data_IF_566554860165
#
_entry.id   IF_566554860165
#
_cell.length_a   1.000
_cell.length_b   1.000
_cell.length_c   1.000
_cell.angle_alpha   90.00
_cell.angle_beta   90.00
_cell.angle_gamma   90.00
#
_symmetry.space_group_name_H-M   'P 1'
#
loop_
_entity.id
_entity.type
_entity.pdbx_description
1 polymer ?
#
# COMPACT_ATOMS: atom_id res chain seq x y z
N UNK A 1 2.21 34.65 11.66
CA UNK A 1 1.16 34.70 10.15
C UNK A 1 1.19 33.06 10.21
N UNK A 2 -0.07 32.54 10.15
CA UNK A 2 -0.19 31.03 9.99
C UNK A 2 -0.70 30.62 8.67
N UNK A 3 -0.08 29.80 8.42
CA UNK A 3 -0.06 28.75 6.82
C UNK A 3 -0.81 27.54 7.14
N UNK A 4 -1.51 27.52 7.90
CA UNK A 4 -2.79 26.45 7.83
C UNK A 4 -4.09 26.64 7.35
N UNK A 5 -4.24 26.63 6.04
CA UNK A 5 -5.29 27.00 5.22
C UNK A 5 -5.11 26.35 3.95
N UNK A 6 -4.69 25.51 4.10
CA UNK A 6 -5.22 24.78 2.60
C UNK A 6 -5.49 23.24 2.81
N UNK A 7 -6.44 22.87 2.48
CA UNK A 7 -6.83 21.17 2.48
C UNK A 7 -5.29 20.63 1.72
N UNK A 8 -4.52 19.34 1.82
CA UNK A 8 -4.13 18.84 1.12
C UNK A 8 -4.08 19.12 -0.54
N UNK A 9 -4.30 19.60 -1.43
CA UNK A 9 -4.26 19.29 -2.89
C UNK A 9 -3.57 18.02 -3.35
N UNK A 10 -4.72 17.32 -3.96
CA UNK A 10 -4.59 15.89 -3.75
C UNK A 10 -3.45 15.70 -4.76
N UNK A 11 -2.81 14.89 -4.14
CA UNK A 11 -1.37 14.07 -4.69
C UNK A 11 -0.83 13.07 -5.12
N UNK A 12 -0.63 12.87 -6.08
CA UNK A 12 0.05 11.34 -6.79
C UNK A 12 0.38 11.00 -5.44
N UNK A 13 0.17 9.25 -5.33
CA UNK A 13 0.96 8.50 -4.71
C UNK A 13 2.18 8.25 -4.63
N UNK A 14 3.13 7.81 -3.49
CA UNK A 14 4.06 7.76 -3.33
C UNK A 14 4.19 6.00 -2.64
N UNK A 15 4.17 5.20 -2.95
CA UNK A 15 4.46 4.19 -2.90
C UNK A 15 3.49 2.62 -3.22
N UNK A 16 4.26 1.60 -3.70
CA UNK A 16 3.35 0.74 -4.47
C UNK A 16 3.37 -0.97 -3.12
N UNK A 17 2.58 -1.06 -3.22
CA UNK A 17 2.86 -2.36 -2.40
C UNK A 17 3.43 -2.24 -0.86
N UNK A 18 3.77 -1.51 -0.43
CA UNK A 18 4.56 -1.28 0.96
C UNK A 18 3.35 -0.06 1.62
N UNK A 19 2.99 0.26 3.02
CA UNK A 19 2.74 0.76 3.92
C UNK A 19 3.27 2.08 3.94
N UNK A 20 2.80 3.51 4.36
CA UNK A 20 3.35 4.52 4.40
C UNK A 20 2.66 4.93 5.41
N UNK A 21 3.19 6.06 6.23
CA UNK A 21 2.38 6.62 7.35
C UNK A 21 1.37 7.82 7.35
N UNK A 22 0.76 7.85 5.73
CA UNK A 22 0.10 8.49 5.60
C UNK A 22 -1.11 7.90 4.82
N UNK A 23 -2.07 8.21 5.07
CA UNK A 23 -3.50 7.39 4.93
C UNK A 23 -4.96 8.25 4.79
N UNK A 24 -5.83 7.58 4.57
CA UNK A 24 -7.18 7.68 4.63
C UNK A 24 -7.64 8.28 5.72
N UNK A 25 -8.07 9.48 5.83
CA UNK A 25 -9.11 10.04 7.25
C UNK A 25 -9.65 10.52 7.13
N UNK A 26 -10.92 10.94 7.86
CA UNK A 26 -12.42 10.69 8.00
C UNK A 26 -12.93 11.65 6.60
N UNK A 27 -13.93 10.80 6.23
CA UNK A 27 -14.60 10.90 5.08
C UNK A 27 -14.20 10.59 3.51
N UNK A 28 -12.55 10.03 3.69
CA UNK A 28 -11.84 9.41 2.69
C UNK A 28 -12.30 8.14 2.29
N UNK A 29 -11.83 7.63 1.33
CA UNK A 29 -12.01 5.94 1.02
C UNK A 29 -11.58 5.57 -0.34
N UNK A 30 -10.86 4.74 -0.42
CA UNK A 30 -9.95 3.49 -1.22
C UNK A 30 -10.68 2.56 -2.16
N UNK A 31 -10.26 2.46 -3.44
CA UNK A 31 -10.51 1.22 -4.28
C UNK A 31 -9.16 0.49 -4.70
N UNK A 32 -8.38 -0.32 -4.60
CA UNK A 32 -7.47 -1.26 -5.73
C UNK A 32 -8.15 -2.56 -6.10
N UNK A 33 -7.44 -2.28 -7.18
CA UNK A 33 -7.50 -4.00 -8.50
C UNK A 33 -6.14 -3.86 -8.43
N UNK A 34 -5.87 -5.45 -8.38
CA UNK A 34 -4.56 -6.05 -9.11
C UNK A 34 -5.11 -6.90 -9.89
N UNK A 35 -3.98 -7.08 -10.70
CA UNK A 35 -4.49 -8.39 -11.47
C UNK A 35 -2.75 -9.15 -11.85
N UNK A 36 -2.57 -10.17 -11.72
CA UNK A 36 -1.47 -11.16 -11.39
C UNK A 36 -1.19 -11.62 -12.81
N UNK A 37 -0.31 -11.84 -13.56
CA UNK A 37 0.19 -12.14 -14.59
C UNK A 37 -0.09 -14.00 -14.77
N UNK A 38 -0.28 -14.24 -15.56
CA UNK A 38 -0.53 -16.02 -15.37
C UNK A 38 0.54 -17.04 -15.38
N UNK A 39 0.38 -17.79 -14.42
CA UNK A 39 1.56 -18.88 -13.64
C UNK A 39 1.79 -19.67 -15.16
N UNK A 40 3.39 -20.05 -15.04
CA UNK A 40 3.77 -20.86 -16.01
C UNK A 40 3.02 -22.50 -16.37
N UNK A 41 2.13 -22.77 -15.70
CA UNK A 41 0.75 -23.81 -15.55
C UNK A 41 -0.31 -23.63 -15.28
N UNK A 42 -0.95 -22.47 -15.54
CA UNK A 42 -1.66 -22.04 -14.98
C UNK A 42 -2.47 -20.90 -16.02
N UNK A 43 -3.86 -21.52 -16.92
CA UNK A 43 -4.60 -20.99 -18.17
C UNK A 43 -5.32 -19.82 -17.72
N UNK A 44 -5.18 -19.00 -16.79
CA UNK A 44 -6.20 -17.86 -16.13
C UNK A 44 -5.51 -17.19 -15.11
N UNK A 45 -5.42 -15.72 -15.54
CA UNK A 45 -4.96 -14.40 -15.17
C UNK A 45 -5.77 -14.58 -12.76
N UNK A 46 -5.75 -14.06 -12.42
CA UNK A 46 -6.17 -14.13 -11.07
C UNK A 46 -6.25 -12.63 -10.63
N UNK A 47 -7.09 -12.26 -9.90
CA UNK A 47 -7.11 -10.48 -9.76
C UNK A 47 -7.68 -10.73 -8.25
N UNK A 48 -7.49 -9.49 -7.78
CA UNK A 48 -8.16 -9.10 -6.28
C UNK A 48 -8.40 -7.73 -6.41
N UNK A 49 -9.09 -7.23 -5.48
CA UNK A 49 -9.61 -6.06 -5.06
C UNK A 49 -9.21 -5.90 -3.67
N UNK A 50 -9.16 -3.95 -3.24
CA UNK A 50 -9.19 -3.66 -2.29
C UNK A 50 -10.71 -2.30 -2.07
N UNK A 51 -11.07 -2.31 -1.22
CA UNK A 51 -11.67 -1.21 -0.48
C UNK A 51 -11.34 -1.06 0.79
N UNK A 52 -11.15 0.07 1.13
CA UNK A 52 -10.97 1.28 2.50
C UNK A 52 -11.32 2.39 3.13
N UNK A 53 -11.60 2.62 3.97
CA UNK A 53 -12.16 3.95 4.58
C UNK A 53 -10.79 4.85 5.78
N UNK A 54 -11.21 6.17 5.38
CA UNK A 54 -10.35 6.96 6.96
C UNK A 54 -11.59 7.05 8.24
N UNK A 55 -11.33 6.82 9.23
CA UNK A 55 -11.85 7.79 10.36
C UNK A 55 -10.75 8.51 11.18
N UNK A 56 -11.54 9.09 11.85
CA UNK A 56 -10.60 10.06 12.56
C UNK A 56 -9.78 11.48 11.95
N UNK A 57 -9.16 12.09 12.64
CA UNK A 57 -8.37 13.58 11.87
C UNK A 57 -6.91 13.22 12.28
N UNK A 58 -5.49 12.63 11.17
CA UNK A 58 -4.79 12.21 11.38
C UNK A 58 -3.83 13.82 11.97
N UNK A 59 -4.39 14.82 11.41
CA UNK A 59 -3.38 16.33 11.69
C UNK A 59 -3.70 16.99 13.17
N UNK A 60 -4.64 16.71 13.69
CA UNK A 60 -5.07 16.66 14.95
C UNK A 60 -4.51 15.69 15.92
N UNK A 61 -5.31 14.56 16.00
CA UNK A 61 -5.10 12.99 16.73
C UNK A 61 -4.71 11.98 16.03
N UNK A 62 -5.43 11.07 16.19
CA UNK A 62 -5.13 9.88 15.10
C UNK A 62 -5.67 9.23 14.18
N UNK A 63 -5.37 9.17 13.30
CA UNK A 63 -6.52 8.76 11.84
C UNK A 63 -6.54 6.95 11.77
N UNK A 64 -7.39 6.25 12.09
CA UNK A 64 -7.70 5.09 11.79
C UNK A 64 -7.76 5.01 10.57
N UNK A 65 -6.83 4.18 9.56
CA UNK A 65 -7.80 3.67 7.97
C UNK A 65 -7.77 2.04 8.49
N UNK A 66 -9.09 1.34 7.22
CA UNK A 66 -9.11 0.10 7.30
C UNK A 66 -9.48 0.03 6.28
N UNK A 67 -8.78 -1.50 5.66
CA UNK A 67 -9.52 -1.83 4.17
C UNK A 67 -9.70 -3.05 4.54
N UNK A 68 -11.00 -3.95 3.64
CA UNK A 68 -11.11 -5.21 3.31
C UNK A 68 -10.68 -5.24 2.17
N UNK A 69 -9.62 -6.37 1.53
CA UNK A 69 -8.59 -7.34 0.79
C UNK A 69 -9.61 -8.30 0.21
N UNK A 70 -10.61 -8.40 -0.97
CA UNK A 70 -10.63 -9.53 -1.81
C UNK A 70 -9.69 -10.42 -2.31
N UNK A 71 -9.18 -11.54 -2.23
CA UNK A 71 -8.14 -12.22 -2.85
C UNK A 71 -8.17 -12.56 -3.87
N UNK A 72 -9.19 -13.63 -4.26
CA UNK A 72 -9.44 -14.43 -5.55
C UNK A 72 -10.71 -13.20 -6.11
N UNK A 73 -10.78 -12.96 -7.23
CA UNK A 73 -12.01 -12.29 -8.20
C UNK A 73 -11.90 -13.09 -9.12
N UNK A 74 -11.48 -14.25 -9.22
CA UNK A 74 -11.65 -15.30 -10.29
C UNK A 74 -12.16 -16.72 -9.54
N UNK A 75 -13.31 -17.20 -9.81
CA UNK A 75 -13.75 -18.44 -9.25
C UNK A 75 -13.22 -19.66 -9.54
N UNK A 76 -12.65 -20.34 -8.86
CA UNK A 76 -12.05 -21.43 -8.41
C UNK A 76 -13.06 -22.59 -8.07
N UNK A 77 -13.02 -23.95 -8.17
CA UNK A 77 -13.22 -24.91 -8.00
C UNK A 77 -14.61 -24.90 -6.83
N UNK A 78 -15.40 -23.74 -7.27
CA UNK A 78 -17.04 -23.45 -6.50
C UNK A 78 -17.13 -22.99 -5.63
N UNK A 79 -15.57 -21.97 -5.16
CA UNK A 79 -15.66 -20.57 -4.57
C UNK A 79 -16.35 -19.37 -5.92
N UNK A 80 -16.90 -18.67 -4.96
CA UNK A 80 -17.37 -17.07 -5.82
C UNK A 80 -16.36 -16.06 -5.56
N UNK A 81 -16.20 -15.01 -6.36
CA UNK A 81 -15.88 -13.87 -5.82
C UNK A 81 -16.03 -13.20 -4.86
N UNK A 82 -15.06 -12.86 -4.02
CA UNK A 82 -15.67 -12.51 -2.71
C UNK A 82 -15.18 -13.60 -1.39
N UNK A 83 -14.93 -14.54 -1.86
CA UNK A 83 -15.08 -15.51 -0.66
C UNK A 83 -14.08 -15.84 -0.20
N UNK A 84 -13.27 -15.00 -0.20
CA UNK A 84 -12.11 -14.97 -0.10
C UNK A 84 -11.28 -13.99 0.40
N UNK A 85 -11.14 -13.03 1.60
CA UNK A 85 -9.82 -11.92 1.34
C UNK A 85 -10.02 -11.55 2.95
N UNK A 86 -9.36 -10.91 3.30
CA UNK A 86 -8.58 -10.32 4.76
C UNK A 86 -9.35 -8.75 5.05
N UNK A 87 -9.12 -8.44 6.37
CA UNK A 87 -9.08 -7.23 7.17
C UNK A 87 -8.04 -6.85 7.74
N UNK A 88 -7.69 -5.56 7.32
CA UNK A 88 -6.57 -4.67 7.67
C UNK A 88 -6.39 -3.34 8.57
N UNK A 89 -5.71 -3.07 9.25
CA UNK A 89 -5.75 -1.92 10.26
C UNK A 89 -4.59 -1.49 10.05
N UNK A 90 -4.38 0.24 10.03
CA UNK A 90 -3.48 1.05 10.39
C UNK A 90 -3.96 1.99 11.23
N UNK A 91 -3.18 2.89 12.45
CA UNK A 91 -2.92 3.75 12.73
C UNK A 91 -2.26 4.88 12.63
N UNK A 92 -2.38 5.82 12.19
CA UNK A 92 -1.43 6.87 11.85
C UNK A 92 -1.51 8.67 12.44
N UNK A 93 -0.78 8.88 12.57
CA UNK A 93 -0.27 10.52 12.73
C UNK A 93 0.41 11.41 11.60
N UNK A 94 0.05 12.96 11.43
CA UNK A 94 0.98 13.14 10.97
C UNK A 94 1.30 14.25 11.67
N UNK A 95 2.31 14.53 11.99
CA UNK A 95 3.74 15.31 12.63
C UNK A 95 4.66 16.71 12.01
N UNK A 96 4.74 17.42 12.69
CA UNK A 96 5.13 18.76 11.83
C UNK A 96 6.56 18.58 11.04
N UNK A 97 6.48 19.64 9.93
CA UNK A 97 7.83 19.44 8.92
C UNK A 97 7.36 18.12 8.06
N UNK A 98 6.47 18.08 7.51
CA UNK A 98 6.06 17.07 6.63
C UNK A 98 6.06 15.34 6.97
N UNK A 99 6.31 15.28 8.31
CA UNK A 99 6.55 13.66 8.80
C UNK A 99 5.07 12.88 9.44
N UNK A 100 5.54 11.63 8.81
CA UNK A 100 4.37 10.37 9.92
C UNK A 100 4.80 9.54 10.38
N UNK A 101 4.01 9.40 11.28
CA UNK A 101 4.19 7.90 11.96
C UNK A 101 3.02 6.65 12.05
N UNK A 102 3.10 5.56 11.48
CA UNK A 102 2.28 4.34 11.47
C UNK A 102 2.49 3.29 12.22
N UNK A 103 1.59 2.80 12.16
CA UNK A 103 1.78 1.19 13.14
C UNK A 103 0.34 0.55 12.49
N UNK A 104 0.44 -0.50 12.26
CA UNK A 104 -0.57 -1.65 11.20
C UNK A 104 -0.54 -2.80 11.48
N UNK A 105 -1.36 -3.57 11.25
CA UNK A 105 -2.01 -5.02 11.28
C UNK A 105 -2.66 -5.21 10.03
N UNK A 106 -1.70 -5.87 9.27
CA UNK A 106 -2.42 -6.62 7.87
C UNK A 106 -3.02 -8.16 8.40
N UNK A 107 -3.79 -8.25 7.82
CA UNK A 107 -5.02 -9.71 8.19
C UNK A 107 -5.38 -9.85 9.28
N UNK A 108 -5.64 -8.63 10.05
CA UNK A 108 -6.17 -8.84 11.34
C UNK A 108 -7.44 -9.55 11.79
N UNK A 109 -8.15 -9.64 10.53
CA UNK A 109 -9.24 -10.86 9.93
C UNK A 109 -8.85 -11.26 8.75
N UNK A 110 -9.27 -12.80 8.51
CA UNK A 110 -9.49 -13.76 7.38
C UNK A 110 -10.31 -14.38 7.77
N UNK A 111 -10.84 -14.59 6.36
CA UNK A 111 -12.08 -15.82 5.91
C UNK A 111 -11.60 -16.20 4.70
N UNK A 112 -12.66 -17.36 4.09
CA UNK A 112 -12.49 -18.03 3.26
C UNK A 112 -11.01 -18.62 2.76
N UNK A 113 -10.91 -18.90 1.79
CA UNK A 113 -9.18 -19.56 1.17
C UNK A 113 -8.46 -19.24 1.92
N UNK A 114 -8.13 -17.57 2.57
CA UNK A 114 -7.33 -16.87 3.20
C UNK A 114 -7.10 -17.93 4.51
N UNK A 115 -8.07 -17.74 5.41
CA UNK A 115 -8.08 -18.64 6.98
C UNK A 115 -7.31 -20.05 6.54
N UNK A 116 -8.34 -21.34 5.24
CA UNK A 116 -7.63 -21.97 5.40
C UNK A 116 -6.74 -22.55 5.27
N UNK A 117 -5.93 -21.40 3.76
CA UNK A 117 -4.60 -21.66 3.63
C UNK A 117 -3.65 -20.84 4.81
N UNK A 118 -4.25 -20.78 6.02
CA UNK A 118 -3.38 -20.03 7.38
C UNK A 118 -2.85 -18.91 6.97
N UNK A 119 -3.22 -17.78 6.37
CA UNK A 119 -2.63 -16.77 5.83
C UNK A 119 -2.66 -15.83 7.61
N UNK A 120 -1.11 -15.54 8.15
CA UNK A 120 -0.86 -15.11 8.26
C UNK A 120 -1.24 -13.61 8.90
N UNK A 121 -1.53 -13.16 10.16
CA UNK A 121 -1.51 -11.73 10.77
C UNK A 121 0.03 -11.16 10.54
N UNK A 122 0.25 -10.16 10.56
CA UNK A 122 1.18 -9.30 10.03
C UNK A 122 1.39 -7.72 10.24
N UNK A 123 2.08 -7.74 11.77
CA UNK A 123 2.34 -6.02 12.12
C UNK A 123 3.63 -5.38 11.12
N UNK A 124 3.21 -3.80 11.20
CA UNK A 124 4.09 -3.01 10.58
C UNK A 124 4.21 -1.90 11.19
N UNK A 125 5.38 -1.17 11.38
CA UNK A 125 5.41 0.32 11.40
C UNK A 125 6.93 0.86 10.48
N UNK A 126 6.45 2.17 10.60
CA UNK A 126 6.10 2.80 9.55
C UNK A 126 6.66 4.46 10.14
N UNK A 127 7.52 5.14 9.84
CA UNK A 127 7.74 6.73 9.11
C UNK A 127 7.63 6.99 8.25
N UNK A 128 7.18 8.05 7.44
CA UNK A 128 7.35 8.96 6.46
C UNK A 128 7.63 10.57 6.30
N UNK A 129 8.29 10.60 5.18
CA UNK A 129 9.16 12.02 5.10
C UNK A 129 8.53 12.54 3.90
N UNK A 130 7.92 14.04 3.78
CA UNK A 130 7.70 14.72 2.51
C UNK A 130 9.05 15.80 2.34
N UNK A 131 9.81 15.53 1.59
CA UNK A 131 10.70 16.72 1.32
C UNK A 131 10.11 17.91 0.15
N UNK A 132 10.09 18.71 0.05
CA UNK A 132 9.67 19.54 -0.95
C UNK A 132 10.97 19.79 -1.61
N UNK A 133 11.13 19.90 -2.90
CA UNK A 133 12.45 20.04 -3.92
C UNK A 133 12.61 21.33 -4.73
N UNK A 134 11.42 21.93 -4.24
CA UNK A 134 11.56 23.33 -4.92
C UNK A 134 10.89 24.46 -4.08
N UNK A 135 11.40 25.51 -3.75
CA UNK A 135 10.43 26.89 -3.40
C UNK A 135 9.32 26.91 -3.60
N UNK A 136 8.84 26.12 -4.64
CA UNK A 136 7.24 26.95 -5.46
C UNK A 136 6.12 25.82 -5.11
N UNK A 137 6.95 24.20 -4.18
CA UNK A 137 6.42 23.60 -3.93
C UNK A 137 5.31 22.68 -4.73
N UNK A 138 6.02 22.65 -5.90
CA UNK A 138 5.17 21.92 -7.26
C UNK A 138 5.89 20.08 -7.35
N UNK A 139 7.20 20.14 -6.67
CA UNK A 139 8.22 18.69 -6.74
C UNK A 139 8.51 18.83 -5.25
N UNK A 140 8.06 16.98 -4.90
CA UNK A 140 8.38 16.42 -3.80
C UNK A 140 8.68 14.83 -3.86
N UNK A 141 9.98 15.05 -2.99
CA UNK A 141 10.60 13.47 -2.39
C UNK A 141 9.64 13.25 -1.44
N UNK A 142 8.84 12.11 -1.64
CA UNK A 142 8.35 11.39 -0.11
C UNK A 142 9.49 10.21 0.11
N UNK A 143 9.79 9.91 0.81
CA UNK A 143 10.31 8.32 1.91
C UNK A 143 9.97 7.68 2.82
N UNK A 144 9.57 6.68 2.68
CA UNK A 144 9.31 5.94 3.93
C UNK A 144 9.74 4.44 4.11
N UNK A 145 10.64 4.59 5.26
CA UNK A 145 11.10 3.65 5.99
C UNK A 145 10.21 2.61 7.12
N UNK A 146 10.36 1.32 7.07
CA UNK A 146 9.40 0.63 7.77
C UNK A 146 10.12 -0.59 8.33
N UNK A 147 9.71 -1.73 9.35
CA UNK A 147 9.62 -2.45 9.78
C UNK A 147 8.55 -3.44 9.71
N UNK A 148 8.53 -4.87 9.45
CA UNK A 148 7.45 -5.79 10.10
C UNK A 148 7.56 -7.11 9.64
N UNK A 149 6.66 -7.93 9.86
CA UNK A 149 6.79 -9.51 9.91
C UNK A 149 6.49 -10.07 8.74
N UNK A 150 6.33 -11.32 8.23
CA UNK A 150 5.69 -12.13 7.52
C UNK A 150 6.04 -11.37 6.34
N UNK A 151 4.99 -10.83 5.52
CA UNK A 151 5.37 -10.43 3.85
C UNK A 151 7.00 -9.96 3.59
N UNK A 152 7.33 -8.92 4.98
CA UNK A 152 8.18 -8.06 4.73
C UNK A 152 9.71 -8.77 5.23
N UNK A 153 9.60 -10.15 6.20
CA UNK A 153 10.28 -10.46 6.31
C UNK A 153 11.76 -11.36 5.51
N UNK A 154 13.29 -11.73 5.45
CA UNK A 154 13.62 -11.95 4.94
C UNK A 154 13.40 -13.42 4.75
N UNK A 155 13.19 -13.95 3.39
CA UNK A 155 12.78 -15.38 3.26
C UNK A 155 13.58 -16.71 3.97
N UNK A 156 12.82 -17.60 4.36
CA UNK A 156 13.70 -18.67 5.01
C UNK A 156 14.39 -19.45 4.11
N UNK A 157 15.78 -19.14 4.74
CA UNK A 157 17.22 -20.06 4.27
C UNK A 157 17.37 -21.66 4.40
N UNK A 158 16.23 -22.11 5.42
CA UNK A 158 15.93 -23.53 5.78
C UNK A 158 14.51 -23.73 6.25
N UNK A 159 14.13 -24.77 6.44
CA UNK A 159 12.82 -25.37 7.16
C UNK A 159 12.28 -24.68 8.18
N UNK A 160 13.83 -25.04 8.75
CA UNK A 160 13.88 -24.96 10.43
C UNK A 160 13.78 -23.54 11.06
N UNK A 161 13.80 -22.14 9.66
CA UNK A 161 13.66 -21.15 10.19
C UNK A 161 12.60 -20.81 9.65
N UNK A 162 11.49 -21.16 9.28
CA UNK A 162 10.07 -21.31 9.31
C UNK A 162 8.97 -21.12 10.79
N UNK A 163 9.98 -21.57 11.28
CA UNK A 163 9.03 -20.87 13.22
C UNK A 163 9.52 -19.77 13.43
N UNK A 164 10.92 -18.94 13.30
CA UNK A 164 11.25 -17.97 13.87
C UNK A 164 10.22 -16.66 12.94
N UNK A 165 9.44 -15.56 13.82
CA UNK A 165 8.68 -14.98 13.42
C UNK A 165 10.03 -13.46 12.81
N UNK A 166 10.37 -13.67 11.77
CA UNK A 166 11.30 -12.45 10.95
C UNK A 166 11.00 -11.53 10.82
N UNK A 167 11.71 -10.62 11.75
CA UNK A 167 11.65 -9.07 11.53
C UNK A 167 11.87 -8.50 10.03
N UNK A 168 11.64 -7.91 9.11
CA UNK A 168 12.85 -7.18 8.29
C UNK A 168 12.33 -5.76 8.17
N UNK A 169 12.78 -5.39 6.90
CA UNK A 169 12.81 -3.93 6.62
C UNK A 169 11.93 -3.74 5.55
N UNK A 170 11.16 -2.68 5.10
CA UNK A 170 10.41 -2.32 3.81
C UNK A 170 10.96 -0.89 3.56
N UNK A 171 10.93 -0.10 2.39
CA UNK A 171 10.53 1.17 2.60
C UNK A 171 10.03 1.57 0.78
N UNK A 172 10.28 2.48 0.66
CA UNK A 172 9.40 3.34 -0.49
C UNK A 172 10.38 4.93 -0.80
N UNK A 173 10.02 5.16 -2.17
CA UNK A 173 10.45 6.41 -2.94
C UNK A 173 9.29 6.95 -3.62
N UNK A 174 8.55 8.32 -3.53
CA UNK A 174 7.98 8.56 -4.73
C UNK A 174 8.78 9.74 -4.94
N UNK A 175 8.67 10.18 -6.14
CA UNK A 175 9.06 11.69 -6.78
C UNK A 175 8.21 12.01 -7.77
N UNK A 176 7.27 12.86 -7.06
CA UNK A 176 6.82 14.13 -7.94
C UNK A 176 7.37 15.05 -8.29
N UNK A 177 7.16 15.00 -10.02
CA UNK A 177 7.88 15.88 -10.87
C UNK A 177 7.10 16.51 -11.27
N UNK A 178 5.82 16.73 -11.12
CA UNK A 178 4.94 17.71 -11.63
C UNK A 178 3.64 17.64 -10.85
N UNK A 179 2.63 18.24 -10.43
CA UNK A 179 1.79 18.52 -9.64
C UNK A 179 0.69 17.41 -9.58
N UNK A 180 0.68 16.94 -10.65
CA UNK A 180 -0.53 15.81 -10.84
C UNK A 180 0.23 14.17 -11.64
N UNK A 181 1.61 13.80 -11.20
CA UNK A 181 2.12 13.22 -11.56
C UNK A 181 3.68 12.79 -10.82
N UNK A 182 3.92 11.67 -10.05
CA UNK A 182 4.84 10.75 -9.55
C UNK A 182 5.42 9.28 -10.01
N UNK A 183 6.72 9.30 -9.94
CA UNK A 183 7.19 8.15 -10.21
C UNK A 183 7.39 7.83 -9.02
N UNK A 184 7.57 6.22 -8.75
CA UNK A 184 7.20 5.36 -7.44
C UNK A 184 7.88 3.97 -7.43
N UNK A 185 8.73 4.00 -6.54
CA UNK A 185 9.71 2.82 -6.16
C UNK A 185 9.49 2.11 -4.63
N UNK A 186 9.28 0.85 -4.76
CA UNK A 186 8.87 0.19 -3.34
C UNK A 186 9.59 -1.02 -2.68
N UNK A 187 10.35 -1.17 -1.99
CA UNK A 187 11.11 -2.06 -1.79
C UNK A 187 10.67 -3.01 -0.91
N UNK A 188 9.54 -4.22 -0.86
CA UNK A 188 9.16 -4.98 0.38
C UNK A 188 9.73 -5.82 0.96
N UNK A 189 11.24 -5.71 0.96
CA UNK A 189 11.98 -6.33 1.87
C UNK A 189 12.38 -7.90 0.95
N UNK A 190 11.99 -7.99 -0.07
CA UNK A 190 11.58 -9.27 -1.10
C UNK A 190 11.69 -8.56 -2.17
N UNK A 191 10.97 -7.93 -2.51
CA UNK A 191 10.50 -7.19 -4.14
C UNK A 191 10.71 -6.01 -4.27
N UNK A 192 11.06 -5.94 -5.87
CA UNK A 192 11.06 -4.25 -5.59
C UNK A 192 10.20 -4.01 -6.84
N UNK A 193 8.97 -2.95 -6.48
CA UNK A 193 8.05 -2.57 -7.10
C UNK A 193 8.38 -1.50 -8.14
N UNK A 194 7.68 -1.25 -9.19
CA UNK A 194 7.54 0.40 -9.86
C UNK A 194 6.63 0.78 -10.27
N UNK A 195 6.44 2.07 -10.13
CA UNK A 195 5.05 2.34 -10.90
C UNK A 195 4.92 4.20 -11.33
N UNK A 196 4.05 4.39 -11.71
CA UNK A 196 3.61 5.77 -12.33
C UNK A 196 2.41 5.80 -11.36
N UNK A 197 2.06 6.81 -10.22
CA UNK A 197 0.62 7.61 -9.58
C UNK A 197 0.58 8.89 -10.77
N UNK A 198 -0.83 9.38 -10.86
CA UNK A 198 -1.04 10.62 -11.63
C UNK A 198 -3.04 10.87 -10.60
N UNK A 199 -2.92 12.01 -10.65
CA UNK A 199 -4.20 12.56 -10.50
C UNK A 199 -4.56 13.56 -12.03
N UNK A 200 -6.00 12.61 -12.49
CA UNK A 200 -5.80 13.10 -13.55
C UNK A 200 -7.10 14.38 -14.25
N UNK A 201 -7.79 14.61 -13.06
CA UNK A 201 -8.30 15.94 -12.72
C UNK A 201 -7.92 16.70 -11.51
N UNK A 202 -7.76 18.03 -11.39
CA UNK A 202 -7.54 18.36 -10.31
C UNK A 202 -8.96 18.95 -9.62
N UNK A 203 -10.09 18.97 -9.92
CA UNK A 203 -11.15 18.83 -9.83
C UNK A 203 -12.42 17.53 -8.97
N UNK A 204 -11.57 16.22 -9.16
CA UNK A 204 -12.06 15.04 -8.70
C UNK A 204 -11.06 14.53 -7.68
N UNK A 205 -11.28 14.57 -6.72
CA UNK A 205 -9.89 13.86 -5.68
C UNK A 205 -10.19 12.60 -5.89
N UNK A 206 -9.19 11.94 -7.19
CA UNK A 206 -8.82 11.16 -7.72
C UNK A 206 -7.18 10.72 -7.76
N UNK A 207 -6.94 9.63 -7.29
CA UNK A 207 -5.34 9.31 -7.76
C UNK A 207 -5.33 8.32 -8.11
N UNK A 208 -4.65 7.73 -9.26
CA UNK A 208 -4.58 6.44 -10.15
C UNK A 208 -3.21 6.48 -10.07
N UNK A 209 -3.32 4.57 -9.45
CA UNK A 209 -1.68 3.83 -9.43
C UNK A 209 -1.64 3.30 -10.40
N UNK A 210 -0.60 3.09 -11.26
CA UNK A 210 -0.05 1.57 -11.85
C UNK A 210 1.20 1.49 -12.20
N UNK A 211 1.28 0.35 -11.69
CA UNK A 211 2.86 -0.38 -11.78
C UNK A 211 2.43 -2.18 -11.83
N UNK A 212 4.28 -2.37 -11.71
CA UNK A 212 4.78 -3.71 -12.20
C UNK A 212 5.11 -4.18 -10.57
N UNK A 213 4.95 -4.97 -10.50
CA UNK A 213 5.85 -5.45 -8.51
C UNK A 213 6.15 -6.89 -8.89
N UNK A 214 7.63 -7.14 -8.44
CA UNK A 214 8.68 -7.79 -8.19
C UNK A 214 8.59 -7.83 -9.38
N UNK A 215 9.28 -6.06 -10.30
CA UNK A 215 10.34 -5.65 -11.31
C UNK A 215 11.97 -7.04 -11.63
N UNK A 216 12.20 -7.03 -10.56
CA UNK A 216 13.73 -7.97 -10.37
C UNK A 216 13.30 -9.56 -10.87
N UNK A 217 12.25 -10.16 -10.86
CA UNK A 217 11.75 -11.46 -11.30
C UNK A 217 12.43 -12.69 -10.19
N UNK A 218 12.90 -12.40 -8.56
CA UNK A 218 13.41 -13.31 -8.12
C UNK A 218 13.05 -13.96 -7.57
N UNK A 219 11.43 -14.19 -7.30
CA UNK A 219 10.92 -15.61 -6.47
C UNK A 219 9.41 -15.67 -6.85
N UNK A 220 8.60 -14.65 -7.07
CA UNK A 220 7.30 -14.31 -7.76
C UNK A 220 7.15 -13.94 -8.62
N UNK A 221 5.82 -14.24 -9.70
CA UNK A 221 5.21 -13.94 -11.26
C UNK A 221 5.42 -12.40 -10.36
N UNK A 222 5.77 -11.90 -11.64
CA UNK A 222 5.36 -10.03 -12.00
C UNK A 222 3.84 -10.25 -11.90
N UNK A 223 3.26 -8.70 -11.69
CA UNK A 223 1.81 -8.60 -11.46
C UNK A 223 1.84 -6.94 -11.66
N UNK A 224 0.78 -6.87 -12.57
CA UNK A 224 0.34 -5.12 -12.87
C UNK A 224 -0.77 -5.24 -11.76
N UNK A 225 -0.32 -3.93 -11.06
CA UNK A 225 -1.53 -3.60 -10.35
C UNK A 225 -1.74 -2.51 -10.75
N UNK A 226 -3.42 -1.88 -10.52
CA UNK A 226 -4.38 -0.62 -10.86
C UNK A 226 -4.92 0.17 -9.53
N UNK A 227 -4.49 0.57 -9.23
CA UNK A 227 -5.32 1.44 -7.96
C UNK A 227 -5.30 2.66 -8.20
N UNK A 228 -7.42 2.92 -7.35
CA UNK A 228 -7.89 4.64 -7.41
C UNK A 228 -7.89 4.94 -6.18
N UNK A 229 -7.79 5.57 -5.68
CA UNK A 229 -8.13 6.21 -4.24
C UNK A 229 -9.02 7.59 -4.45
N UNK A 230 -9.70 7.97 -3.64
CA UNK A 230 -10.55 9.12 -3.33
C UNK A 230 -9.85 9.81 -1.68
N UNK A 231 -8.91 10.97 -1.93
CA UNK A 231 -8.32 11.31 -0.81
C UNK A 231 -8.47 12.62 -0.87
#
# INVERSE_FOLDING_TARGET
>A
MEFFGDKPVIGPGSSLGTPIAYGASWGQYFVGIGLTDKRRKQSSADGSAVFGFGLGDPEKYIGLETDVSIISLTSRNGDRAGDSGSVSLKLHRWLPYHMGIAVGVENAATWGIAKRAGVKTNGFAVITKILPLNSSYSKFLTVSAGVGNGRFGPIPLTPNALTQKKIGIFGSMGFQFHPSTALVSSWTGRDLNLGFSFVPLSTIPMTINVGRVNVLHRESLSAWVISVGFL
#
